data_IF_000899098505
#
_entry.id   IF_000899098505
#
_cell.length_a   1.000
_cell.length_b   1.000
_cell.length_c   1.000
_cell.angle_alpha   90.00
_cell.angle_beta   90.00
_cell.angle_gamma   90.00
#
_symmetry.space_group_name_H-M   'P 1'
#
loop_
_entity.id
_entity.type
_entity.pdbx_description
1 polymer ?
#
# COMPACT_ATOMS: atom_id res chain seq x y z
N UNK A 1 39.77 35.26 59.42
CA UNK A 1 38.65 34.10 59.02
C UNK A 1 38.70 33.06 59.74
N UNK A 2 37.70 32.76 60.64
CA UNK A 2 37.38 31.79 61.08
C UNK A 2 37.66 30.20 60.66
N UNK A 3 38.41 29.48 60.94
CA UNK A 3 37.71 27.91 60.76
C UNK A 3 36.31 27.33 59.99
N UNK A 4 35.32 27.86 61.19
CA UNK A 4 33.84 27.73 60.69
C UNK A 4 33.50 28.44 60.14
N UNK A 5 33.45 29.35 59.56
CA UNK A 5 33.30 29.98 58.25
C UNK A 5 33.78 29.63 57.07
N UNK A 6 34.91 29.04 56.88
CA UNK A 6 35.29 28.16 55.71
C UNK A 6 34.43 26.52 55.41
N UNK A 7 34.26 26.44 56.74
CA UNK A 7 33.41 25.17 56.65
C UNK A 7 32.17 25.33 56.41
N UNK A 8 31.48 26.35 56.51
CA UNK A 8 30.15 26.49 55.78
C UNK A 8 30.13 27.21 54.74
N UNK A 9 31.10 27.38 54.19
CA UNK A 9 31.24 27.87 52.62
C UNK A 9 31.47 26.60 51.99
N UNK A 10 32.51 26.17 52.05
CA UNK A 10 32.56 24.80 51.81
C UNK A 10 31.17 23.74 51.71
N UNK A 11 30.76 23.59 52.62
CA UNK A 11 29.38 23.10 52.42
C UNK A 11 28.32 23.98 51.46
N UNK A 12 28.05 24.75 51.91
CA UNK A 12 27.35 25.53 50.74
C UNK A 12 27.73 25.15 49.65
N UNK A 13 28.88 25.61 48.90
CA UNK A 13 29.67 25.21 47.69
C UNK A 13 29.42 23.75 46.94
N UNK A 14 29.61 22.63 47.89
CA UNK A 14 29.49 21.10 48.16
C UNK A 14 27.86 20.78 47.54
N UNK A 15 26.77 21.28 48.22
CA UNK A 15 25.34 21.90 48.08
C UNK A 15 25.09 21.84 47.14
N UNK A 16 25.81 22.93 46.29
CA UNK A 16 25.97 23.70 45.21
C UNK A 16 26.08 22.52 43.75
N UNK A 17 27.33 21.81 43.83
CA UNK A 17 27.42 21.26 43.28
C UNK A 17 26.28 19.97 43.21
N UNK A 18 26.11 19.37 44.29
CA UNK A 18 25.12 18.20 44.31
C UNK A 18 23.68 18.52 43.71
N UNK A 19 23.71 19.78 43.82
CA UNK A 19 22.17 19.75 43.52
C UNK A 19 22.28 20.70 41.61
N UNK A 20 23.15 20.94 41.06
CA UNK A 20 23.52 21.19 40.37
C UNK A 20 23.26 20.18 38.92
N UNK A 21 22.26 20.21 38.69
CA UNK A 21 21.81 19.43 37.32
C UNK A 21 22.55 19.56 36.18
N UNK A 22 23.21 19.15 36.59
CA UNK A 22 24.79 18.83 35.03
C UNK A 22 23.45 17.80 33.52
N UNK A 23 22.99 17.88 32.74
CA UNK A 23 22.73 16.98 31.82
C UNK A 23 23.92 16.05 31.58
N UNK A 24 23.78 14.79 31.62
CA UNK A 24 24.43 13.56 31.33
C UNK A 24 24.41 13.29 29.95
N UNK A 25 24.74 12.47 29.49
CA UNK A 25 24.70 12.17 28.02
C UNK A 25 23.51 10.83 28.11
N UNK A 26 23.14 10.17 29.33
CA UNK A 26 22.29 9.71 29.08
C UNK A 26 21.02 10.52 28.95
N UNK A 27 20.64 11.94 29.11
CA UNK A 27 19.78 12.09 29.35
C UNK A 27 19.80 13.34 27.57
N UNK A 28 20.75 13.52 27.20
CA UNK A 28 20.95 13.91 25.97
C UNK A 28 20.23 13.14 24.99
N UNK A 29 20.90 12.02 25.10
CA UNK A 29 20.63 10.26 24.21
C UNK A 29 18.80 9.93 24.30
N UNK A 30 18.77 10.32 25.41
CA UNK A 30 17.08 9.93 25.96
C UNK A 30 16.06 11.16 25.08
N UNK A 31 16.54 12.69 25.38
CA UNK A 31 16.15 13.70 24.91
C UNK A 31 16.18 13.73 23.07
N UNK A 32 17.26 13.44 22.37
CA UNK A 32 17.33 12.58 21.37
C UNK A 32 15.40 11.28 20.63
N UNK A 33 16.08 10.76 21.37
CA UNK A 33 14.94 9.34 21.33
C UNK A 33 13.70 9.96 20.98
N UNK A 34 13.37 10.71 22.36
CA UNK A 34 12.43 11.46 22.63
C UNK A 34 11.28 11.94 21.62
N UNK A 35 12.91 12.89 20.82
CA UNK A 35 12.51 13.91 19.63
C UNK A 35 12.55 12.99 18.43
N UNK A 36 12.79 12.05 18.26
CA UNK A 36 12.94 11.10 17.30
C UNK A 36 11.53 10.56 16.95
N UNK A 37 11.61 9.96 17.98
CA UNK A 37 10.09 9.06 18.26
C UNK A 37 8.65 10.29 18.20
N UNK A 38 8.69 11.34 18.50
CA UNK A 38 7.56 12.79 18.31
C UNK A 38 7.63 12.84 16.44
N UNK A 39 8.75 13.04 15.79
CA UNK A 39 9.03 13.20 14.76
C UNK A 39 8.46 12.18 13.77
N UNK A 40 8.46 10.55 13.94
CA UNK A 40 8.19 9.45 13.49
C UNK A 40 6.59 9.50 13.30
N UNK A 41 5.96 9.90 14.35
CA UNK A 41 4.55 9.60 15.13
C UNK A 41 4.25 10.57 13.87
N UNK A 42 4.35 12.05 14.67
CA UNK A 42 3.31 13.17 13.82
C UNK A 42 3.70 13.58 12.62
N UNK A 43 5.37 13.16 12.01
CA UNK A 43 5.09 13.50 10.52
C UNK A 43 5.31 12.00 9.36
N UNK A 44 5.61 11.11 9.85
CA UNK A 44 6.12 10.36 8.89
C UNK A 44 5.09 9.07 8.80
N UNK A 45 4.29 8.92 10.12
CA UNK A 45 3.31 8.10 10.16
C UNK A 45 2.36 8.11 9.52
N UNK A 46 1.84 10.06 9.78
CA UNK A 46 0.35 10.29 9.45
C UNK A 46 0.84 10.81 7.78
N UNK A 47 1.77 11.26 7.36
CA UNK A 47 2.24 11.01 5.41
C UNK A 47 2.06 9.60 5.02
N UNK A 48 2.53 8.95 5.67
CA UNK A 48 1.99 7.32 5.14
C UNK A 48 0.87 6.93 5.20
N UNK A 49 0.13 7.40 6.55
CA UNK A 49 -1.37 6.86 6.19
C UNK A 49 -1.79 7.72 5.20
N UNK A 50 -1.89 8.84 4.94
CA UNK A 50 -2.04 9.79 3.56
C UNK A 50 -1.78 9.34 2.38
N UNK A 51 -0.65 8.85 2.49
CA UNK A 51 -0.53 8.47 1.06
C UNK A 51 -1.00 7.02 0.76
N UNK A 52 -0.93 6.01 1.82
CA UNK A 52 -1.78 4.48 1.49
C UNK A 52 -3.30 4.97 1.56
N UNK A 53 -3.65 5.73 1.97
CA UNK A 53 -5.57 5.84 2.14
C UNK A 53 -5.72 6.42 1.08
N UNK A 54 -5.54 7.83 0.98
CA UNK A 54 -6.33 8.76 -0.01
C UNK A 54 -5.54 9.03 -1.17
N UNK A 55 -3.61 8.63 -0.99
CA UNK A 55 -3.60 9.05 -2.83
C UNK A 55 -3.61 7.54 -3.68
N UNK A 56 -3.36 6.60 -2.53
CA UNK A 56 -3.42 5.50 -3.66
C UNK A 56 -5.16 4.66 -3.95
N UNK A 57 -5.72 5.25 -3.29
CA UNK A 57 -7.05 5.27 -3.76
C UNK A 57 -7.71 5.86 -4.67
N UNK A 58 -7.41 7.07 -4.46
CA UNK A 58 -7.94 8.25 -5.69
C UNK A 58 -6.75 8.10 -6.45
N UNK A 59 -5.64 7.65 -6.90
CA UNK A 59 -5.04 7.91 -8.20
C UNK A 59 -4.89 6.05 -9.01
N UNK A 60 -5.22 5.23 -8.14
CA UNK A 60 -4.84 4.06 -8.59
C UNK A 60 -6.24 3.14 -8.85
N UNK A 61 -7.06 2.95 -7.20
CA UNK A 61 -7.85 1.97 -6.99
C UNK A 61 -9.36 2.55 -8.09
N UNK A 62 -9.40 3.60 -7.61
CA UNK A 62 -11.05 4.37 -7.89
C UNK A 62 -11.02 4.80 -9.34
N UNK A 63 -9.53 4.87 -10.40
CA UNK A 63 -9.91 5.42 -11.99
C UNK A 63 -9.92 3.56 -12.23
N UNK A 64 -8.57 2.89 -12.43
CA UNK A 64 -8.70 1.14 -12.19
C UNK A 64 -10.22 1.14 -12.06
N UNK A 65 -11.12 0.99 -11.34
CA UNK A 65 -12.14 0.63 -11.09
C UNK A 65 -13.03 1.01 -11.96
N UNK A 66 -13.26 2.88 -12.27
CA UNK A 66 -13.67 3.23 -13.20
C UNK A 66 -13.10 2.47 -14.99
N UNK A 67 -11.69 2.58 -15.02
CA UNK A 67 -11.68 2.07 -15.88
C UNK A 67 -12.38 0.40 -16.50
N UNK A 68 -12.43 -0.23 -15.18
CA UNK A 68 -12.79 -1.95 -15.16
C UNK A 68 -14.18 -1.61 -15.96
N UNK A 69 -14.95 -0.78 -14.99
CA UNK A 69 -16.59 -0.85 -15.08
C UNK A 69 -16.78 -0.11 -16.76
N UNK A 70 -16.23 0.68 -17.06
CA UNK A 70 -16.23 1.21 -18.40
C UNK A 70 -15.92 0.30 -19.57
N UNK A 71 -15.39 -0.63 -19.32
CA UNK A 71 -14.62 -1.69 -20.55
C UNK A 71 -15.49 -2.81 -20.19
N UNK A 72 -16.12 -3.17 -18.92
CA UNK A 72 -16.65 -4.81 -18.52
C UNK A 72 -17.96 -4.32 -19.24
N UNK A 73 -19.00 -3.34 -19.53
CA UNK A 73 -20.11 -3.34 -19.68
C UNK A 73 -19.50 -3.72 -21.54
N UNK A 74 -18.92 -3.35 -22.23
CA UNK A 74 -18.08 -3.27 -23.56
C UNK A 74 -17.77 -4.82 -23.61
N UNK A 75 -17.01 -5.26 -23.07
CA UNK A 75 -16.74 -6.52 -22.66
C UNK A 75 -18.22 -7.94 -22.56
N UNK A 76 -18.98 -7.44 -22.14
CA UNK A 76 -20.63 -7.66 -22.08
C UNK A 76 -21.53 -7.46 -23.33
N UNK A 77 -21.32 -6.22 -24.05
CA UNK A 77 -21.87 -6.22 -25.06
C UNK A 77 -21.55 -6.51 -26.34
N UNK A 78 -20.15 -6.75 -26.27
CA UNK A 78 -19.35 -7.81 -27.39
C UNK A 78 -19.52 -9.57 -26.67
N UNK A 79 -21.04 -9.71 -26.91
CA UNK A 79 -21.74 -10.49 -26.79
C UNK A 79 -20.83 -11.79 -26.80
N UNK A 80 -20.17 -12.40 -26.20
CA UNK A 80 -19.73 -13.97 -25.93
C UNK A 80 -19.28 -14.39 -27.63
N UNK A 81 -17.84 -13.70 -27.76
CA UNK A 81 -17.09 -14.41 -28.75
C UNK A 81 -16.96 -15.68 -28.40
N UNK A 82 -17.10 -16.66 -27.48
CA UNK A 82 -17.22 -17.95 -27.22
C UNK A 82 -18.62 -18.99 -28.06
N UNK A 83 -19.78 -18.13 -27.73
CA UNK A 83 -21.20 -18.60 -28.42
C UNK A 83 -21.09 -18.27 -30.07
N UNK A 84 -20.13 -17.20 -30.43
CA UNK A 84 -19.70 -17.16 -31.86
C UNK A 84 -19.28 -18.19 -32.32
N UNK A 85 -18.54 -18.23 -31.36
CA UNK A 85 -17.51 -19.74 -32.20
C UNK A 85 -18.09 -21.22 -32.33
N UNK A 86 -19.12 -21.57 -30.86
CA UNK A 86 -20.17 -22.27 -31.02
C UNK A 86 -21.28 -22.93 -32.44
N UNK A 87 -21.71 -20.87 -32.46
CA UNK A 87 -22.24 -21.44 -33.53
C UNK A 87 -21.39 -21.57 -34.93
N UNK A 88 -20.58 -20.90 -35.13
CA UNK A 88 -19.94 -21.24 -35.88
C UNK A 88 -19.35 -22.53 -36.45
N UNK A 89 -18.76 -23.28 -34.95
CA UNK A 89 -18.46 -24.46 -35.31
C UNK A 89 -19.42 -25.36 -35.92
N UNK A 90 -20.59 -24.96 -34.90
CA UNK A 90 -21.50 -25.71 -35.42
C UNK A 90 -22.08 -25.69 -37.12
N UNK A 91 -22.03 -24.39 -37.83
CA UNK A 91 -22.34 -24.64 -38.89
C UNK A 91 -21.48 -25.43 -39.75
N UNK A 92 -20.48 -24.90 -39.36
CA UNK A 92 -19.07 -25.50 -40.12
C UNK A 92 -19.55 -27.57 -40.10
N UNK A 93 -20.06 -28.06 -39.19
CA UNK A 93 -19.76 -29.54 -39.19
C UNK A 93 -21.71 -29.61 -39.84
N UNK A 94 -22.00 -29.26 -39.70
CA UNK A 94 -23.48 -29.53 -40.75
C UNK A 94 -23.17 -29.08 -41.83
N UNK A 95 -22.74 -28.04 -42.57
CA UNK A 95 -21.91 -28.55 -44.24
C UNK A 95 -21.14 -29.17 -44.38
N UNK A 96 -20.10 -30.27 -43.68
CA UNK A 96 -18.92 -31.12 -43.41
C UNK A 96 -19.71 -32.95 -43.65
N UNK A 97 -21.04 -32.66 -42.64
CA UNK A 97 -21.72 -33.71 -42.61
C UNK A 97 -23.10 -33.51 -43.89
N UNK A 98 -22.93 -32.82 -44.62
CA UNK A 98 -24.21 -32.42 -45.73
C UNK A 98 -23.44 -33.03 -46.95
N UNK A 99 -21.79 -32.51 -46.80
CA UNK A 99 -21.07 -32.61 -47.97
C UNK A 99 -20.72 -34.54 -48.65
N UNK A 100 -20.66 -34.75 -46.86
CA UNK A 100 -20.53 -36.33 -47.01
C UNK A 100 -21.85 -37.14 -47.55
N UNK A 101 -22.53 -37.04 -46.77
CA UNK A 101 -23.83 -37.46 -47.81
C UNK A 101 -23.97 -37.41 -48.63
N UNK A 102 -23.67 -36.15 -49.61
CA UNK A 102 -23.51 -35.59 -51.04
C UNK A 102 -22.81 -37.13 -51.53
N UNK A 103 -21.57 -37.04 -50.75
CA UNK A 103 -20.43 -37.77 -51.83
C UNK A 103 -20.56 -39.06 -51.63
N UNK A 104 -21.59 -39.67 -50.28
CA UNK A 104 -21.42 -41.14 -49.97
C UNK A 104 -22.72 -41.73 -51.59
N UNK A 105 -23.41 -40.81 -51.10
CA UNK A 105 -24.83 -40.85 -52.18
C UNK A 105 -24.82 -40.69 -53.50
N UNK A 106 -23.30 -40.07 -54.15
CA UNK A 106 -22.51 -40.05 -55.25
C UNK A 106 -21.71 -41.13 -56.06
N UNK A 107 -21.61 -42.00 -54.66
CA UNK A 107 -20.94 -43.17 -54.51
C UNK A 107 -21.96 -44.40 -54.87
N UNK A 108 -22.92 -44.57 -54.31
CA UNK A 108 -23.63 -45.83 -54.00
C UNK A 108 -24.68 -45.67 -55.06
N UNK A 109 -24.02 -44.83 -56.59
CA UNK A 109 -24.96 -44.64 -57.71
C UNK A 109 -24.19 -45.28 -58.81
#
# INVERSE_FOLDING_TARGET
MSKTTREVQLEKDLNKIVKAHTDTVVAEAQREIEASHAYINEKQLKKLIELHDNILQEKCSVPMQKLYHKYSQNSLQEGDLQNWAELVDRDVRILEATMKRVRDNQRDE
#
